data_IF_352525479483
#
_entry.id   IF_352525479483
#
_cell.length_a   1.000
_cell.length_b   1.000
_cell.length_c   1.000
_cell.angle_alpha   90.00
_cell.angle_beta   90.00
_cell.angle_gamma   90.00
#
_symmetry.space_group_name_H-M   'P 1'
#
loop_
_entity.id
_entity.type
_entity.pdbx_description
1 polymer ?
#
# COMPACT_ATOMS: atom_id res chain seq x y z
N UNK A 1 36.88 26.92 32.89
CA UNK A 1 36.68 26.57 31.19
C UNK A 1 36.39 25.32 30.89
N UNK A 2 36.95 24.45 30.94
CA UNK A 2 37.09 23.04 30.42
C UNK A 2 35.47 22.59 30.91
N UNK A 3 35.35 22.55 31.90
CA UNK A 3 33.73 21.99 32.50
C UNK A 3 32.74 22.53 32.32
N UNK A 4 32.68 23.84 31.81
CA UNK A 4 31.26 24.32 30.86
C UNK A 4 31.34 23.93 29.42
N UNK A 5 32.73 23.32 28.94
CA UNK A 5 32.42 22.87 27.79
C UNK A 5 31.96 21.39 27.47
N UNK A 6 32.88 21.02 28.39
CA UNK A 6 32.44 19.41 28.33
C UNK A 6 30.47 19.49 28.61
N UNK A 7 30.04 20.27 29.81
CA UNK A 7 28.86 20.29 30.02
C UNK A 7 27.93 20.45 29.01
N UNK A 8 28.48 21.86 28.07
CA UNK A 8 27.28 21.64 26.72
C UNK A 8 27.58 20.94 25.47
N UNK A 9 28.86 20.35 25.78
CA UNK A 9 29.03 19.20 25.22
C UNK A 9 27.95 17.82 25.59
N UNK A 10 27.77 18.06 26.50
CA UNK A 10 26.95 16.75 26.91
C UNK A 10 25.17 16.94 26.92
N UNK A 11 25.08 17.77 26.72
CA UNK A 11 23.61 18.68 26.73
C UNK A 11 23.06 18.42 25.27
N UNK A 12 24.30 18.99 24.44
CA UNK A 12 23.94 18.67 23.15
C UNK A 12 24.09 17.17 22.43
N UNK A 13 24.94 16.70 23.36
CA UNK A 13 24.57 14.80 22.67
C UNK A 13 23.53 14.15 23.14
N UNK A 14 22.88 15.08 24.52
CA UNK A 14 21.50 14.02 24.98
C UNK A 14 20.66 14.75 24.11
N UNK A 15 20.60 16.17 23.86
CA UNK A 15 19.66 16.50 23.23
C UNK A 15 19.51 15.94 21.84
N UNK A 16 20.69 15.63 20.79
CA UNK A 16 20.61 14.84 19.56
C UNK A 16 19.60 13.55 19.51
N UNK A 17 20.28 13.05 20.95
CA UNK A 17 19.81 11.27 21.31
C UNK A 17 18.59 11.78 21.72
N UNK A 18 17.48 12.45 22.41
CA UNK A 18 16.22 12.46 22.32
C UNK A 18 15.83 12.67 20.83
N UNK A 19 16.00 13.43 19.92
CA UNK A 19 15.66 13.74 18.50
C UNK A 19 15.80 12.55 18.08
N UNK A 20 16.88 11.83 17.61
CA UNK A 20 17.02 10.41 17.47
C UNK A 20 16.03 9.39 17.59
N UNK A 21 15.43 9.12 18.93
CA UNK A 21 14.68 8.56 19.70
C UNK A 21 13.51 8.64 19.34
N UNK A 22 13.20 10.41 19.44
CA UNK A 22 11.85 10.60 18.55
C UNK A 22 11.85 10.30 17.38
N UNK A 23 12.51 10.77 16.66
CA UNK A 23 12.69 10.34 14.93
C UNK A 23 12.12 8.90 14.67
N UNK A 24 12.85 8.17 15.21
CA UNK A 24 12.98 6.49 15.60
C UNK A 24 11.51 6.33 16.10
N UNK A 25 10.78 6.48 17.15
CA UNK A 25 9.61 6.39 17.23
C UNK A 25 8.41 7.10 16.54
N UNK A 26 8.89 7.86 15.72
CA UNK A 26 7.54 8.86 14.36
C UNK A 26 8.37 8.06 12.98
N UNK A 27 8.91 7.56 12.88
CA UNK A 27 9.37 6.87 11.91
C UNK A 27 9.49 5.53 11.54
N UNK A 28 8.67 4.50 12.62
CA UNK A 28 7.99 3.44 12.21
C UNK A 28 6.83 3.70 11.35
N UNK A 29 5.96 4.46 10.87
CA UNK A 29 4.85 4.88 9.79
C UNK A 29 5.95 5.05 8.33
N UNK A 30 6.97 6.17 8.63
CA UNK A 30 7.43 6.63 7.43
C UNK A 30 8.44 5.06 7.24
N UNK A 31 9.24 4.50 8.31
CA UNK A 31 10.32 3.35 7.39
C UNK A 31 9.03 2.40 6.96
N UNK A 32 7.82 1.75 7.40
CA UNK A 32 7.05 1.00 6.56
C UNK A 32 6.78 1.41 5.71
N UNK A 33 6.30 2.78 5.01
CA UNK A 33 5.75 2.94 3.95
C UNK A 33 7.24 3.04 2.80
N UNK A 34 7.93 3.49 3.06
CA UNK A 34 9.48 3.08 2.26
C UNK A 34 9.93 1.71 2.36
N UNK A 35 9.79 0.80 3.32
CA UNK A 35 10.12 -0.45 2.97
C UNK A 35 8.69 -1.14 1.83
N UNK A 36 8.00 -0.34 1.98
CA UNK A 36 6.50 -1.04 1.15
C UNK A 36 6.97 -0.58 -0.35
N UNK A 37 7.12 0.95 -0.30
CA UNK A 37 7.66 1.31 -1.86
C UNK A 37 8.48 0.28 -2.56
N UNK A 38 10.22 -0.03 -1.76
CA UNK A 38 11.23 -0.85 -2.27
C UNK A 38 10.54 -2.24 -2.49
N UNK A 39 9.43 -2.84 -1.65
CA UNK A 39 9.20 -3.89 -1.45
C UNK A 39 8.36 -3.80 -3.15
N UNK A 40 7.62 -3.25 -3.28
CA UNK A 40 6.12 -2.80 -4.01
C UNK A 40 7.47 -3.31 -6.02
N UNK A 41 8.12 -2.01 -5.54
CA UNK A 41 9.31 -1.70 -6.57
C UNK A 41 10.21 -2.98 -7.16
N UNK A 42 10.69 -4.07 -6.52
CA UNK A 42 11.13 -5.43 -6.54
C UNK A 42 9.94 -6.40 -6.56
N UNK A 43 8.41 -6.44 -6.78
CA UNK A 43 7.37 -7.04 -7.20
C UNK A 43 6.84 -6.73 -8.67
N UNK A 44 6.94 -5.42 -9.18
CA UNK A 44 7.07 -4.76 -10.54
C UNK A 44 7.52 -5.47 -11.38
N UNK A 45 7.07 -5.83 -12.52
CA UNK A 45 7.13 -6.55 -13.72
C UNK A 45 6.84 -5.66 -15.32
N UNK A 46 7.04 -5.61 -15.92
CA UNK A 46 7.22 -5.44 -17.53
C UNK A 46 6.54 -6.25 -18.10
N UNK A 47 4.78 -6.27 -18.58
CA UNK A 47 4.63 -6.77 -19.46
C UNK A 47 4.58 -6.74 -20.75
N UNK A 48 5.47 -6.87 -21.12
CA UNK A 48 6.08 -5.94 -23.18
C UNK A 48 4.48 -6.17 -23.98
N UNK A 49 3.62 -7.87 -24.01
CA UNK A 49 2.40 -7.72 -24.70
C UNK A 49 1.75 -6.44 -24.50
N UNK A 50 1.46 -6.13 -23.32
CA UNK A 50 0.32 -5.20 -22.88
C UNK A 50 0.83 -3.53 -22.70
N UNK A 51 2.16 -3.78 -22.82
CA UNK A 51 3.36 -2.24 -22.77
C UNK A 51 2.48 -1.59 -21.32
N UNK A 52 2.44 -2.57 -20.23
CA UNK A 52 2.26 -2.09 -19.17
C UNK A 52 3.30 -2.31 -17.60
N UNK A 53 3.38 -1.65 -16.93
CA UNK A 53 4.17 -2.02 -15.43
C UNK A 53 3.06 -2.62 -14.57
N UNK A 54 3.11 -3.72 -14.06
CA UNK A 54 2.07 -4.53 -13.21
C UNK A 54 3.39 -5.18 -12.12
N UNK A 55 2.63 -5.63 -11.00
CA UNK A 55 2.92 -6.84 -9.93
C UNK A 55 2.78 -8.32 -10.48
N UNK A 56 3.95 -9.25 -10.41
CA UNK A 56 3.96 -10.85 -9.99
C UNK A 56 2.12 -11.58 -10.05
N UNK A 57 1.36 -11.67 -11.42
CA UNK A 57 0.42 -12.31 -10.60
C UNK A 57 0.35 -13.02 -9.58
N UNK A 58 -0.74 -13.50 -8.70
CA UNK A 58 -1.25 -14.31 -7.89
C UNK A 58 -0.22 -14.26 -6.62
N UNK A 59 0.77 -13.10 -6.61
CA UNK A 59 1.33 -12.54 -5.59
C UNK A 59 1.11 -12.45 -4.09
N UNK A 60 1.27 -13.34 -3.03
CA UNK A 60 0.82 -12.77 -2.12
C UNK A 60 1.79 -12.43 -0.92
N UNK A 61 2.00 -10.88 -0.38
CA UNK A 61 2.96 -10.41 0.44
C UNK A 61 2.66 -9.56 1.24
N UNK A 62 3.51 -9.16 2.29
CA UNK A 62 3.48 -7.54 3.02
C UNK A 62 3.94 -6.60 2.36
N UNK A 63 2.81 -5.58 2.43
CA UNK A 63 2.99 -4.39 1.84
C UNK A 63 2.66 -3.11 2.65
N UNK A 64 3.40 -2.30 2.91
CA UNK A 64 3.31 -1.30 3.88
C UNK A 64 2.51 -1.57 5.64
N UNK A 65 2.72 -2.85 5.47
CA UNK A 65 2.36 -3.50 6.62
C UNK A 65 1.40 -4.29 7.02
N UNK A 66 0.90 -4.31 5.96
CA UNK A 66 -0.34 -4.90 5.91
C UNK A 66 -0.47 -6.22 4.64
N UNK A 67 -1.10 -7.34 4.79
CA UNK A 67 -1.03 -8.32 4.10
C UNK A 67 -1.91 -7.74 2.49
N UNK A 68 -0.93 -8.01 1.78
CA UNK A 68 -1.74 -7.72 0.20
C UNK A 68 -1.59 -8.65 -0.78
N UNK A 69 -2.79 -8.87 -1.21
CA UNK A 69 -3.14 -9.90 -2.35
C UNK A 69 -2.89 -9.58 -3.98
N UNK A 70 -2.29 -9.96 -4.87
CA UNK A 70 -2.45 -9.80 -6.37
C UNK A 70 -2.90 -10.63 -7.29
N UNK A 71 -3.88 -10.25 -7.59
CA UNK A 71 -5.04 -11.44 -8.45
C UNK A 71 -4.31 -11.78 -9.98
N UNK A 72 -4.68 -12.76 -10.50
CA UNK A 72 -4.20 -13.61 -11.88
C UNK A 72 -3.58 -12.31 -12.92
N UNK A 73 -3.82 -10.98 -12.61
CA UNK A 73 -3.97 -9.93 -13.53
C UNK A 73 -2.93 -8.89 -12.72
N UNK A 74 -2.37 -9.42 -11.89
CA UNK A 74 -1.07 -8.62 -11.35
C UNK A 74 -1.92 -7.56 -10.46
N UNK A 75 -3.44 -7.29 -10.25
CA UNK A 75 -3.56 -6.18 -9.37
C UNK A 75 -3.88 -6.51 -7.93
N UNK A 76 -4.10 -5.75 -7.33
CA UNK A 76 -4.38 -5.56 -5.87
C UNK A 76 -5.66 -5.69 -5.71
N UNK A 77 -6.45 -7.02 -5.73
CA UNK A 77 -8.08 -6.63 -5.45
C UNK A 77 -8.15 -8.69 -5.53
N UNK A 78 -9.48 -8.54 -5.37
CA UNK A 78 -9.79 -9.70 -5.13
C UNK A 78 -9.85 -10.52 -6.93
N UNK A 79 -10.35 -11.53 -7.37
CA UNK A 79 -10.08 -12.55 -8.82
C UNK A 79 -11.64 -12.01 -9.34
N UNK A 80 -11.40 -10.80 -10.73
CA UNK A 80 -12.67 -10.53 -11.05
C UNK A 80 -13.08 -11.60 -11.68
N UNK A 81 -14.68 -12.13 -11.91
CA UNK A 81 -14.72 -12.86 -12.78
C UNK A 81 -15.29 -12.31 -14.03
N UNK A 82 -13.85 -13.57 -15.04
CA UNK A 82 -14.37 -13.00 -16.44
C UNK A 82 -15.10 -14.13 -17.56
N UNK A 83 -15.75 -14.01 -18.50
CA UNK A 83 -16.51 -12.53 -18.56
C UNK A 83 -17.13 -12.02 -17.62
N UNK A 84 -17.83 -10.78 -17.43
CA UNK A 84 -18.17 -10.55 -16.67
C UNK A 84 -19.71 -11.04 -16.79
N UNK A 85 -20.58 -11.31 -15.10
CA UNK A 85 -21.59 -11.98 -15.14
C UNK A 85 -22.85 -11.58 -16.06
N UNK A 86 -23.30 -11.93 -16.49
CA UNK A 86 -24.91 -11.92 -17.38
C UNK A 86 -25.83 -10.97 -16.31
N UNK A 87 -26.12 -9.94 -16.74
CA UNK A 87 -27.52 -9.01 -16.06
C UNK A 87 -26.36 -8.06 -14.68
N UNK A 88 -25.25 -7.95 -14.80
CA UNK A 88 -24.64 -7.30 -13.66
C UNK A 88 -24.12 -5.97 -14.06
N UNK A 89 -23.79 -5.07 -13.72
CA UNK A 89 -22.96 -3.86 -14.24
C UNK A 89 -21.85 -3.67 -13.03
N UNK A 90 -21.05 -3.63 -13.98
CA UNK A 90 -19.69 -3.61 -13.26
C UNK A 90 -19.36 -2.14 -13.44
N UNK A 91 -18.79 -1.86 -12.07
CA UNK A 91 -17.95 -0.38 -11.79
C UNK A 91 -16.56 -1.01 -11.52
N UNK A 92 -16.23 -0.17 -12.76
CA UNK A 92 -14.59 -0.06 -12.56
C UNK A 92 -13.55 1.02 -11.91
N UNK A 93 -12.79 0.72 -10.97
CA UNK A 93 -12.33 1.84 -10.50
C UNK A 93 -10.76 1.80 -10.91
N UNK A 94 -10.61 3.07 -11.42
CA UNK A 94 -9.30 2.70 -12.31
C UNK A 94 -8.58 4.61 -11.30
N UNK A 95 -7.06 4.42 -10.80
CA UNK A 95 -6.69 5.22 -10.28
C UNK A 95 -4.89 4.82 -9.61
N UNK A 96 -4.37 5.63 -8.65
CA UNK A 96 -3.52 5.95 -8.61
C UNK A 96 -2.96 4.81 -6.92
N UNK A 97 -2.36 5.44 -6.19
CA UNK A 97 -2.00 4.95 -4.96
C UNK A 97 -3.13 4.66 -3.94
N UNK A 98 -4.09 5.79 -4.29
CA UNK A 98 -5.69 6.12 -3.60
C UNK A 98 -6.27 4.64 -3.79
N UNK A 99 -6.44 4.32 -4.80
CA UNK A 99 -7.39 2.89 -5.46
C UNK A 99 -6.49 1.79 -4.73
N UNK A 100 -4.93 1.77 -5.26
CA UNK A 100 -4.24 0.64 -4.92
C UNK A 100 -4.16 0.14 -3.68
N UNK A 101 -4.77 1.41 -2.13
CA UNK A 101 -5.00 0.74 -0.73
C UNK A 101 -3.51 1.39 -0.04
N UNK A 102 -2.75 2.35 -0.74
CA UNK A 102 -1.35 2.54 0.03
C UNK A 102 -1.53 2.67 0.93
N UNK A 103 -0.83 1.70 2.15
CA UNK A 103 -0.87 1.93 3.35
C UNK A 103 -2.19 1.72 4.20
N UNK A 104 -3.11 0.88 4.03
CA UNK A 104 -4.16 0.89 4.57
C UNK A 104 -4.43 -1.09 3.99
N UNK A 105 -5.08 -1.89 5.10
CA UNK A 105 -5.38 -2.86 4.94
C UNK A 105 -6.69 -3.54 3.69
N UNK A 106 -6.72 -4.23 3.20
CA UNK A 106 -7.28 -5.04 1.66
C UNK A 106 -8.87 -4.29 2.15
N UNK A 107 -9.77 -4.74 3.20
CA UNK A 107 -10.90 -4.45 3.56
C UNK A 107 -11.23 -2.87 3.35
N UNK A 108 -10.01 -1.71 4.20
CA UNK A 108 -10.11 -0.41 3.37
C UNK A 108 -9.79 -0.17 2.77
N UNK A 109 -9.36 -0.64 1.32
CA UNK A 109 -9.35 -0.37 0.35
C UNK A 109 -10.77 0.30 -0.56
N UNK A 110 -10.84 1.77 -1.31
CA UNK A 110 -12.14 2.04 -1.23
C UNK A 110 -13.07 0.82 -2.46
N UNK A 111 -11.91 0.18 -3.12
CA UNK A 111 -12.87 -1.09 -4.01
C UNK A 111 -13.65 -1.74 -2.49
N UNK A 112 -12.96 -2.42 -1.93
CA UNK A 112 -13.75 -3.91 -1.00
C UNK A 112 -15.06 -2.47 -0.01
N UNK A 113 -14.64 -1.23 0.58
CA UNK A 113 -15.57 -0.37 1.38
C UNK A 113 -16.56 -0.64 -0.09
N UNK A 114 -16.39 -0.13 -1.18
CA UNK A 114 -17.46 0.46 -1.91
C UNK A 114 -18.15 -1.26 -2.12
N UNK A 115 -17.85 -2.04 -2.28
CA UNK A 115 -18.54 -3.06 -2.88
C UNK A 115 -18.97 -3.89 -1.52
N UNK A 116 -18.27 -3.83 -0.23
CA UNK A 116 -19.76 -3.80 1.38
C UNK A 116 -20.65 -3.14 1.36
N UNK A 117 -20.34 -1.85 0.73
CA UNK A 117 -21.42 -0.82 0.73
C UNK A 117 -23.04 -1.01 -0.47
N UNK A 118 -22.38 -1.56 -1.31
CA UNK A 118 -23.11 -2.05 -2.25
C UNK A 118 -24.04 -3.35 -2.50
N UNK A 119 -23.33 -4.42 -1.25
CA UNK A 119 -24.06 -5.62 -0.75
C UNK A 119 -25.46 -6.25 -1.51
N UNK A 120 -26.04 -5.12 -0.75
CA UNK A 120 -27.32 -5.32 -1.18
C UNK A 120 -28.28 -4.88 -2.35
N UNK A 121 -27.01 -5.13 -3.15
CA UNK A 121 -27.39 -5.06 -4.80
C UNK A 121 -26.86 -5.62 -5.71
N UNK A 122 -27.21 -6.96 -5.66
CA UNK A 122 -26.91 -8.01 -6.05
C UNK A 122 -26.47 -7.98 -7.89
N UNK A 123 -27.11 -6.77 -8.44
CA UNK A 123 -26.70 -6.65 -9.89
C UNK A 123 -25.38 -5.93 -9.87
N UNK A 124 -24.92 -5.09 -9.28
CA UNK A 124 -23.84 -4.47 -8.63
C UNK A 124 -22.42 -5.51 -8.76
N UNK A 125 -21.17 -5.18 -9.30
CA UNK A 125 -20.07 -5.70 -9.09
C UNK A 125 -19.21 -4.70 -9.34
N UNK A 126 -18.09 -4.56 -8.08
CA UNK A 126 -16.85 -3.86 -8.61
C UNK A 126 -15.70 -4.43 -8.38
N UNK A 127 -14.35 -4.04 -9.39
CA UNK A 127 -13.54 -4.53 -9.32
C UNK A 127 -12.85 -2.86 -9.57
N UNK A 128 -11.65 -2.89 -8.99
CA UNK A 128 -10.38 -2.04 -9.00
C UNK A 128 -9.40 -2.20 -9.23
N UNK A 129 -8.26 -1.14 -10.04
CA UNK A 129 -7.00 -1.72 -10.75
C UNK A 129 -6.77 0.01 -10.51
N UNK A 130 -5.65 0.08 -9.05
CA UNK A 130 -4.63 1.04 -9.08
C UNK A 130 -3.51 0.22 -8.98
N UNK A 131 -2.82 1.16 -9.12
CA UNK A 131 -1.31 1.22 -9.55
C UNK A 131 -0.29 2.50 -8.92
#
# INVERSE_FOLDING_TARGET
>A
MLRKVFLALAAAALSLLAVEVVVRALDLRIASLHRGLLKLAELEVFDAERNLLTVSPGTDTVLFGHEAHFNSFGVRDREPQLPKPRGRFRILLLGDSMVFGQGVAEQGMVGAVLRNNLAGSPDLDVASAGI
#
